data_IF_214047229920
#
_entry.id   IF_214047229920
#
_cell.length_a   1.000
_cell.length_b   1.000
_cell.length_c   1.000
_cell.angle_alpha   90.00
_cell.angle_beta   90.00
_cell.angle_gamma   90.00
#
_symmetry.space_group_name_H-M   'P 1'
#
loop_
_entity.id
_entity.type
_entity.pdbx_description
1 polymer ?
#
# COMPACT_ATOMS: atom_id res chain seq x y z
N UNK A 1 10.19 21.86 -29.56
CA UNK A 1 9.32 20.79 -29.21
C UNK A 1 9.66 20.53 -27.78
N UNK A 2 8.44 20.89 -26.84
CA UNK A 2 8.34 20.53 -25.51
C UNK A 2 8.19 19.32 -25.24
N UNK A 3 9.12 18.72 -24.38
CA UNK A 3 8.52 17.60 -23.58
C UNK A 3 7.31 17.41 -22.63
N UNK A 4 6.13 16.83 -23.02
CA UNK A 4 5.22 16.57 -21.85
C UNK A 4 5.36 15.61 -20.94
N UNK A 5 4.88 16.54 -19.92
CA UNK A 5 5.03 16.02 -18.41
C UNK A 5 4.61 14.55 -18.43
N UNK A 6 5.43 13.45 -17.38
CA UNK A 6 4.62 11.90 -17.37
C UNK A 6 3.81 11.95 -16.16
N UNK A 7 2.88 13.28 -15.57
CA UNK A 7 1.57 13.46 -15.26
C UNK A 7 0.53 13.27 -15.85
N UNK A 8 0.22 13.19 -17.07
CA UNK A 8 -0.98 12.82 -17.84
C UNK A 8 -0.96 11.02 -17.99
N UNK A 9 -0.27 10.17 -17.89
CA UNK A 9 -0.27 8.99 -18.28
C UNK A 9 -1.20 8.24 -17.51
N UNK A 10 -1.76 8.39 -15.99
CA UNK A 10 -2.09 8.22 -15.20
C UNK A 10 -3.36 8.38 -15.24
N UNK A 11 -4.51 9.45 -15.70
CA UNK A 11 -5.43 10.06 -15.73
C UNK A 11 -6.78 8.99 -17.36
N UNK A 12 -5.67 9.01 -18.04
CA UNK A 12 -6.35 8.17 -19.54
C UNK A 12 -6.30 6.97 -18.94
N UNK A 13 -5.85 6.05 -18.03
CA UNK A 13 -6.29 4.79 -17.96
C UNK A 13 -7.27 3.98 -17.11
N UNK A 14 -8.04 5.16 -16.68
CA UNK A 14 -9.49 4.31 -16.17
C UNK A 14 -10.53 4.65 -16.65
N UNK A 15 -10.76 4.68 -17.75
CA UNK A 15 -11.67 4.98 -19.21
C UNK A 15 -11.68 3.64 -20.05
N UNK A 16 -11.19 2.71 -19.38
CA UNK A 16 -11.22 1.33 -20.90
C UNK A 16 -11.52 -0.05 -19.78
N UNK A 17 -12.96 -0.11 -20.15
CA UNK A 17 -13.66 -1.68 -19.81
C UNK A 17 -13.20 -2.78 -19.68
N UNK A 18 -13.63 -3.34 -18.36
CA UNK A 18 -13.96 -4.52 -18.45
C UNK A 18 -14.90 -5.03 -17.02
N UNK A 19 -15.77 -5.22 -17.32
CA UNK A 19 -16.88 -5.79 -15.57
C UNK A 19 -17.01 -4.58 -14.51
N UNK A 20 -17.96 -4.24 -14.98
CA UNK A 20 -18.84 -2.75 -13.85
C UNK A 20 -18.71 -2.74 -12.35
N UNK A 21 -17.58 -2.42 -11.89
CA UNK A 21 -17.34 -2.20 -10.39
C UNK A 21 -18.52 -0.94 -9.98
N UNK A 22 -18.55 -0.53 -8.59
CA UNK A 22 -19.25 -0.16 -7.73
C UNK A 22 -18.81 1.36 -8.04
N UNK A 23 -19.49 2.78 -8.03
CA UNK A 23 -18.74 4.02 -7.94
C UNK A 23 -17.75 4.03 -8.34
N UNK A 24 -16.67 4.23 -9.27
CA UNK A 24 -15.55 4.47 -9.48
C UNK A 24 -14.94 5.50 -8.34
N UNK A 25 -15.36 5.97 -7.96
CA UNK A 25 -15.41 6.71 -6.43
C UNK A 25 -14.98 6.12 -4.80
N UNK A 26 -15.83 4.63 -5.10
CA UNK A 26 -16.19 3.39 -3.78
C UNK A 26 -15.07 2.80 -4.27
N UNK A 27 -14.52 2.19 -5.55
CA UNK A 27 -13.27 1.50 -5.44
C UNK A 27 -12.10 2.12 -5.27
N UNK A 28 -11.89 3.51 -5.59
CA UNK A 28 -10.88 4.25 -5.26
C UNK A 28 -10.42 4.42 -3.68
N UNK A 29 -11.86 4.47 -3.29
CA UNK A 29 -11.74 4.68 -1.41
C UNK A 29 -11.25 3.21 -0.85
N UNK A 30 -12.00 2.22 -1.59
CA UNK A 30 -11.87 1.11 -1.10
C UNK A 30 -9.98 0.64 -0.62
N UNK A 31 -9.92 0.73 -2.41
CA UNK A 31 -8.08 0.67 -2.15
C UNK A 31 -7.27 1.24 -1.62
N UNK A 32 -7.47 2.49 -1.25
CA UNK A 32 -6.72 3.33 -0.49
C UNK A 32 -6.75 2.66 0.94
N UNK A 33 -8.09 2.75 1.73
CA UNK A 33 -8.31 1.99 2.84
C UNK A 33 -7.60 0.63 2.92
N UNK A 34 -7.38 -0.21 2.42
CA UNK A 34 -6.91 -1.23 2.12
C UNK A 34 -5.66 -1.40 2.32
N UNK A 35 -4.94 -0.40 1.30
CA UNK A 35 -3.77 -0.09 1.11
C UNK A 35 -2.71 0.13 2.55
N UNK A 36 -3.67 1.13 2.96
CA UNK A 36 -3.50 1.38 3.97
C UNK A 36 -3.47 1.09 5.17
N UNK A 37 -4.30 -0.25 5.18
CA UNK A 37 -4.89 -1.08 6.74
C UNK A 37 -3.44 -1.94 6.17
N UNK A 38 -2.68 -2.31 5.26
CA UNK A 38 -1.84 -3.25 5.34
C UNK A 38 -0.45 -2.75 5.70
N UNK A 39 -0.03 -1.23 5.22
CA UNK A 39 1.02 -0.48 5.92
C UNK A 39 1.09 -0.27 7.48
N UNK A 40 -0.37 0.00 8.25
CA UNK A 40 -0.31 0.03 9.20
C UNK A 40 0.14 -1.34 10.26
N UNK A 41 -0.47 -2.16 9.50
CA UNK A 41 -0.10 -3.58 9.71
C UNK A 41 1.27 -3.74 9.60
N UNK A 42 2.47 -3.70 8.91
CA UNK A 42 3.66 -3.29 8.77
C UNK A 42 4.43 -2.79 9.96
N UNK A 43 3.71 -1.34 10.15
CA UNK A 43 3.70 -0.77 11.07
C UNK A 43 3.46 -0.94 12.35
N UNK A 44 2.78 -1.84 13.06
CA UNK A 44 2.28 -2.75 14.32
C UNK A 44 2.97 -3.87 14.00
N UNK A 45 4.34 -4.30 13.46
CA UNK A 45 4.77 -5.61 13.06
C UNK A 45 5.54 -5.92 14.30
N UNK A 46 6.46 -5.06 14.81
CA UNK A 46 6.49 -5.03 16.37
C UNK A 46 5.90 -4.25 17.20
N UNK A 47 5.91 -4.25 18.38
CA UNK A 47 5.46 -4.14 19.13
C UNK A 47 5.58 -2.66 19.79
N UNK A 48 6.94 -2.14 19.39
CA UNK A 48 7.28 -0.62 19.58
C UNK A 48 7.31 0.24 18.67
N UNK A 49 6.07 0.58 18.67
CA UNK A 49 5.82 1.91 17.99
C UNK A 49 6.94 3.60 17.80
N UNK A 50 7.94 2.99 16.48
CA UNK A 50 9.10 4.09 16.03
C UNK A 50 7.72 5.42 15.45
N UNK A 51 8.17 6.72 16.16
CA UNK A 51 7.66 7.74 15.68
C UNK A 51 7.90 8.14 13.81
N UNK A 52 9.14 7.35 13.54
CA UNK A 52 9.61 7.21 12.09
C UNK A 52 9.18 6.44 11.57
N UNK A 53 8.42 5.40 11.58
CA UNK A 53 7.25 4.62 10.45
C UNK A 53 6.40 5.10 10.72
N UNK A 54 5.73 5.67 11.26
CA UNK A 54 4.19 6.64 11.19
C UNK A 54 4.33 7.37 10.44
N UNK A 55 5.38 8.64 10.12
CA UNK A 55 5.62 9.56 8.86
C UNK A 55 6.29 9.02 7.95
N UNK A 56 6.65 7.71 8.16
CA UNK A 56 7.34 7.00 6.57
C UNK A 56 5.73 6.57 5.60
N UNK A 57 4.98 6.13 6.86
CA UNK A 57 3.35 5.38 6.28
C UNK A 57 3.03 7.16 5.65
N UNK A 58 2.60 7.65 6.65
CA UNK A 58 2.19 8.91 5.95
C UNK A 58 3.11 9.33 4.62
N UNK A 59 4.18 9.51 4.68
CA UNK A 59 4.33 10.23 3.00
C UNK A 59 4.30 8.99 2.20
N UNK A 60 4.24 7.63 2.74
CA UNK A 60 3.72 6.80 1.47
C UNK A 60 2.60 6.61 0.91
N UNK A 61 1.57 7.24 1.88
CA UNK A 61 0.06 7.48 1.51
C UNK A 61 -0.05 8.83 0.53
N UNK A 62 0.74 9.87 0.58
CA UNK A 62 0.99 11.03 0.23
C UNK A 62 1.42 10.65 -1.37
N UNK A 63 2.35 10.10 -1.61
CA UNK A 63 2.93 9.91 -2.82
C UNK A 63 1.85 8.70 -3.98
N UNK A 64 1.72 7.67 -2.76
CA UNK A 64 0.82 6.83 -3.68
C UNK A 64 -0.28 7.53 -4.72
N UNK A 65 -1.38 7.75 -4.00
CA UNK A 65 -2.68 8.40 -3.84
C UNK A 65 -2.32 10.11 -4.09
N UNK A 66 -1.44 10.49 -4.10
CA UNK A 66 -1.45 12.08 -4.37
C UNK A 66 -2.46 12.48 -3.39
N UNK A 67 -2.36 12.15 -1.85
CA UNK A 67 -3.06 12.95 -1.15
C UNK A 67 -2.33 14.35 -0.14
N UNK A 68 -2.89 15.31 -0.28
CA UNK A 68 -2.31 16.48 1.06
C UNK A 68 -2.60 15.70 2.55
N UNK A 69 -1.32 16.51 3.02
CA UNK A 69 -1.07 15.91 4.58
C UNK A 69 -2.40 15.78 5.45
N UNK A 70 -3.71 16.23 5.61
CA UNK A 70 -4.78 16.39 6.13
C UNK A 70 -5.62 15.21 5.81
N UNK A 71 -5.53 14.93 4.47
CA UNK A 71 -6.39 13.40 3.55
C UNK A 71 -5.62 12.24 3.97
N UNK A 72 -4.12 12.11 4.23
CA UNK A 72 -3.25 11.47 4.18
C UNK A 72 -2.97 10.72 5.68
N UNK A 73 -3.53 12.08 6.87
CA UNK A 73 -3.69 11.59 8.52
C UNK A 73 -5.00 11.31 8.59
N UNK A 74 -6.39 11.82 7.66
CA UNK A 74 -7.30 11.15 7.97
C UNK A 74 -7.68 9.60 7.50
N UNK A 75 -7.12 9.22 6.46
CA UNK A 75 -6.58 7.88 6.15
C UNK A 75 -6.12 6.98 6.73
N UNK A 76 -4.71 7.45 7.37
CA UNK A 76 -4.32 6.60 8.37
C UNK A 76 -5.27 6.16 9.38
N UNK A 77 -5.76 7.08 10.34
CA UNK A 77 -6.17 7.10 11.45
C UNK A 77 -7.14 6.16 11.34
N UNK A 78 -8.17 6.47 9.92
CA UNK A 78 -9.21 5.22 9.63
C UNK A 78 -8.79 3.90 9.45
N UNK A 79 -7.42 3.90 8.97
CA UNK A 79 -7.42 2.52 8.40
C UNK A 79 -6.86 1.72 9.92
N UNK A 80 -5.75 2.62 11.34
CA UNK A 80 -5.58 2.33 12.08
C UNK A 80 -6.74 1.81 13.07
N UNK A 81 -8.31 2.32 12.86
CA UNK A 81 -9.00 1.80 13.69
C UNK A 81 -9.71 0.41 12.82
N UNK A 82 -9.79 0.73 11.67
CA UNK A 82 -9.84 -0.54 11.02
C UNK A 82 -9.32 -1.90 10.82
N UNK A 83 -7.47 -1.82 11.32
CA UNK A 83 -7.03 -3.02 11.71
C UNK A 83 -7.21 -3.44 13.19
N UNK A 84 -7.50 -2.27 13.81
CA UNK A 84 -7.97 -2.64 15.57
C UNK A 84 -8.81 -3.92 15.33
N UNK A 85 -9.69 -3.38 14.62
CA UNK A 85 -11.31 -3.68 14.70
C UNK A 85 -11.55 -5.42 13.77
N UNK A 86 -10.34 -5.55 12.89
CA UNK A 86 -9.94 -5.77 11.72
C UNK A 86 -9.62 -7.92 12.65
N UNK A 87 -10.47 -8.99 11.97
CA UNK A 87 -10.05 -10.40 12.52
C UNK A 87 -9.10 -11.14 11.74
N UNK A 88 -9.12 -10.19 10.75
CA UNK A 88 -7.56 -10.65 9.63
C UNK A 88 -7.40 -9.81 8.58
N UNK A 89 -6.43 -9.71 7.71
CA UNK A 89 -5.53 -9.35 6.91
C UNK A 89 -6.38 -9.48 5.42
N UNK A 90 -7.15 -10.62 5.45
CA UNK A 90 -7.35 -11.17 3.88
C UNK A 90 -8.50 -10.48 3.31
N UNK A 91 -8.94 -10.03 3.82
CA UNK A 91 -10.15 -9.36 3.11
C UNK A 91 -9.43 -7.52 2.63
N UNK A 92 -8.41 -6.99 3.41
CA UNK A 92 -7.66 -5.62 2.89
C UNK A 92 -6.86 -6.34 1.63
N UNK A 93 -6.63 -7.75 1.70
CA UNK A 93 -5.23 -8.29 0.73
C UNK A 93 -6.32 -8.63 -0.56
N UNK A 94 -7.16 -8.98 -0.14
CA UNK A 94 -8.27 -9.71 -1.60
C UNK A 94 -8.67 -8.50 -2.00
N UNK A 95 -9.19 -7.03 -1.66
CA UNK A 95 -8.79 -5.82 -1.91
C UNK A 95 -8.13 -5.65 -2.94
N UNK A 96 -6.84 -5.46 -2.47
CA UNK A 96 -5.68 -4.86 -3.33
C UNK A 96 -5.49 -5.81 -4.57
N UNK A 97 -5.43 -7.10 -4.14
CA UNK A 97 -5.00 -8.08 -5.11
C UNK A 97 -6.06 -8.15 -6.45
N UNK A 98 -7.57 -7.57 -6.36
CA UNK A 98 -8.69 -8.14 -6.97
C UNK A 98 -8.73 -6.30 -8.06
N UNK A 99 -8.18 -5.15 -7.26
CA UNK A 99 -7.93 -4.12 -7.72
C UNK A 99 -6.75 -3.62 -8.27
N UNK A 100 -5.85 -4.09 -8.16
CA UNK A 100 -4.50 -3.57 -8.49
C UNK A 100 -3.75 -4.47 -10.15
N UNK A 101 -3.32 -3.84 -10.88
CA UNK A 101 -2.74 -4.63 -11.65
C UNK A 101 -1.26 -5.36 -10.69
N UNK A 102 -0.70 -6.38 -11.69
CA UNK A 102 0.74 -6.90 -10.97
C UNK A 102 1.71 -6.34 -10.74
N UNK A 103 1.67 -5.16 -11.69
CA UNK A 103 2.75 -4.08 -11.28
C UNK A 103 2.78 -3.05 -10.37
N UNK A 104 1.39 -2.71 -10.05
CA UNK A 104 0.63 -1.79 -8.82
C UNK A 104 0.50 -2.71 -7.06
N UNK A 105 0.91 -3.94 -7.31
CA UNK A 105 0.92 -4.82 -6.21
C UNK A 105 2.22 -5.02 -5.92
N UNK A 106 3.07 -4.95 -7.06
CA UNK A 106 4.62 -4.76 -6.50
C UNK A 106 4.95 -3.45 -6.21
N UNK A 107 4.64 -2.49 -6.27
CA UNK A 107 4.76 -1.35 -5.51
C UNK A 107 4.29 -1.01 -4.39
N UNK A 108 3.65 -1.90 -4.00
CA UNK A 108 2.85 -1.86 -2.71
C UNK A 108 3.80 -3.01 -1.87
N UNK A 109 3.95 -3.66 -2.63
CA UNK A 109 5.50 -4.77 -1.63
C UNK A 109 6.24 -3.56 -1.68
N UNK A 110 6.85 -2.94 -2.20
CA UNK A 110 7.75 -2.29 -2.21
C UNK A 110 7.57 -1.06 -0.83
N UNK A 111 6.21 -0.35 -0.89
CA UNK A 111 5.68 0.46 0.11
C UNK A 111 6.18 -0.26 1.46
N UNK A 112 5.58 -1.25 1.83
CA UNK A 112 5.29 -2.40 2.73
C UNK A 112 7.38 -2.59 3.13
N UNK A 113 8.36 -3.22 2.48
CA UNK A 113 9.38 -3.15 2.55
C UNK A 113 9.96 -1.59 2.69
N UNK A 114 9.66 -0.80 2.47
CA UNK A 114 9.79 1.11 3.16
C UNK A 114 9.78 1.46 4.45
N UNK A 115 8.82 0.80 4.44
CA UNK A 115 7.75 0.80 6.18
C UNK A 115 8.72 -0.34 7.15
N UNK A 116 9.15 -1.42 6.82
CA UNK A 116 9.96 -2.18 7.11
C UNK A 116 11.31 -1.88 7.63
N UNK A 117 11.61 -0.90 7.05
CA UNK A 117 13.19 -0.37 6.69
C UNK A 117 13.30 0.90 7.62
N UNK A 118 12.44 1.60 8.07
CA UNK A 118 12.03 3.02 8.30
C UNK A 118 13.60 3.27 9.49
N UNK A 119 13.67 2.76 10.12
CA UNK A 119 14.12 2.61 11.78
C UNK A 119 15.96 2.04 11.34
N UNK A 120 16.25 1.45 9.85
CA UNK A 120 17.14 1.32 9.52
C UNK A 120 17.73 -0.08 9.94
N UNK A 121 16.60 -1.10 10.51
CA UNK A 121 17.11 -2.58 10.77
C UNK A 121 15.74 -2.87 9.93
N UNK A 122 15.88 -4.16 9.91
CA UNK A 122 14.95 -5.20 9.53
C UNK A 122 14.79 -6.55 10.41
N UNK A 123 13.76 -6.90 10.76
CA UNK A 123 13.96 -8.13 11.82
C UNK A 123 13.33 -9.22 10.93
N UNK A 124 12.82 -10.25 11.65
CA UNK A 124 12.67 -11.85 11.24
C UNK A 124 11.01 -11.76 10.72
N UNK A 125 10.17 -11.05 11.74
CA UNK A 125 8.83 -10.80 11.76
C UNK A 125 8.26 -9.80 10.71
N UNK A 126 8.92 -9.47 10.95
CA UNK A 126 8.50 -7.87 9.50
C UNK A 126 9.06 -8.50 8.51
N UNK A 127 10.11 -9.19 8.06
CA UNK A 127 10.48 -9.72 6.93
C UNK A 127 9.88 -11.13 6.17
N UNK A 128 8.63 -11.72 7.72
CA UNK A 128 7.80 -12.85 7.44
C UNK A 128 6.71 -12.20 6.96
N UNK A 129 6.31 -10.79 7.89
CA UNK A 129 5.25 -10.57 7.24
C UNK A 129 5.29 -9.77 5.85
N UNK A 130 6.26 -9.03 5.18
CA UNK A 130 6.27 -8.42 3.99
C UNK A 130 6.13 -9.74 2.91
N UNK A 131 7.11 -10.89 3.28
CA UNK A 131 6.76 -12.03 2.19
C UNK A 131 5.55 -12.58 2.59
N UNK A 132 4.37 -12.85 3.92
CA UNK A 132 3.19 -13.47 3.77
C UNK A 132 2.45 -12.30 3.05
N UNK A 133 2.70 -10.85 3.00
CA UNK A 133 1.58 -10.35 2.23
C UNK A 133 1.79 -10.29 1.02
N UNK A 134 2.97 -10.57 0.03
CA UNK A 134 3.52 -10.37 -1.09
C UNK A 134 2.71 -12.18 -1.72
N UNK A 135 3.17 -12.84 -0.52
CA UNK A 135 2.08 -14.12 -0.97
C UNK A 135 0.90 -14.15 -1.18
N UNK A 136 0.28 -13.37 -0.15
CA UNK A 136 -1.42 -12.84 -0.50
C UNK A 136 -1.64 -12.07 -1.61
N UNK A 137 -0.47 -10.94 -1.79
CA UNK A 137 -0.87 -10.88 -3.24
C UNK A 137 -0.53 -11.28 -4.24
N UNK A 138 -0.26 -12.26 -4.10
CA UNK A 138 0.16 -13.13 -5.51
C UNK A 138 1.40 -12.55 -6.34
N UNK A 139 2.21 -11.88 -5.58
CA UNK A 139 3.62 -10.97 -6.04
C UNK A 139 4.55 -12.71 -6.27
N UNK A 140 5.24 -12.58 -7.46
CA UNK A 140 6.41 -13.85 -7.37
C UNK A 140 7.49 -13.12 -6.31
N UNK A 141 7.97 -14.31 -6.22
CA UNK A 141 9.03 -14.34 -5.54
C UNK A 141 10.20 -13.37 -5.72
N UNK A 142 10.48 -13.82 -7.22
CA UNK A 142 11.53 -12.64 -7.73
C UNK A 142 11.41 -11.51 -7.88
N UNK A 143 9.74 -11.35 -7.93
CA UNK A 143 9.65 -9.54 -7.96
C UNK A 143 9.83 -8.97 -6.71
N UNK A 144 9.20 -10.30 -5.61
CA UNK A 144 9.69 -9.44 -3.98
C UNK A 144 11.29 -9.34 -4.05
N UNK A 145 12.20 -10.11 -4.54
CA UNK A 145 13.41 -9.97 -3.91
C UNK A 145 13.81 -8.36 -4.82
N UNK A 146 13.37 -8.54 -5.47
CA UNK A 146 13.57 -7.13 -6.74
C UNK A 146 13.40 -5.57 -5.94
N UNK A 147 11.91 -5.81 -5.46
CA UNK A 147 11.35 -4.64 -4.70
C UNK A 147 12.12 -4.36 -3.34
N UNK A 148 12.85 -5.57 -2.59
CA UNK A 148 13.73 -4.93 -1.62
C UNK A 148 15.14 -4.11 -1.69
N UNK A 149 15.18 -4.17 -3.04
CA UNK A 149 16.25 -3.27 -3.40
C UNK A 149 16.14 -2.12 -4.14
N UNK A 150 15.15 -1.84 -4.53
CA UNK A 150 15.24 -0.13 -4.82
C UNK A 150 14.43 0.69 -3.59
#
# INVERSE_FOLDING_TARGET
MTAMPLRRLLTAFLAGTREAPADPGTATTDLRRATAALLVEMMRADFEKDPGERDRVLALLREHFALDAAAARALLELAEREVEEASSLFGFTQIVDRTCTPEEKIRIVEALWEVAWADGRLDKYEEYLVRKLADLLHVRHADLVQAKHR
#
